data_IF_869314321273
#
_entry.id   IF_869314321273
#
_cell.length_a   1.000
_cell.length_b   1.000
_cell.length_c   1.000
_cell.angle_alpha   90.00
_cell.angle_beta   90.00
_cell.angle_gamma   90.00
#
_symmetry.space_group_name_H-M   'P 1'
#
loop_
_entity.id
_entity.type
_entity.pdbx_description
1 polymer ?
#
# COMPACT_ATOMS: atom_id res chain seq x y z
N UNK A 1 30.12 1.17 -4.63
CA UNK A 1 28.99 0.25 -3.80
C UNK A 1 27.18 1.23 -3.46
N UNK A 2 26.35 1.67 -4.54
CA UNK A 2 25.19 2.37 -3.75
C UNK A 2 24.66 1.84 -2.69
N UNK A 3 24.43 2.54 -2.14
CA UNK A 3 23.57 2.03 -0.15
C UNK A 3 22.33 1.64 -0.53
N UNK A 4 22.15 0.64 0.10
CA UNK A 4 20.55 -0.07 -0.28
C UNK A 4 19.54 -0.11 1.07
N UNK A 5 19.00 1.48 1.49
CA UNK A 5 18.18 1.82 2.45
C UNK A 5 17.48 1.30 2.95
N UNK A 6 16.64 0.22 1.78
CA UNK A 6 15.42 -0.47 2.45
C UNK A 6 16.13 -1.57 2.82
N UNK A 7 16.84 -2.66 2.21
CA UNK A 7 17.58 -3.57 2.83
C UNK A 7 18.31 -3.24 4.46
N UNK A 8 19.16 -2.38 4.51
CA UNK A 8 19.33 -2.11 5.51
C UNK A 8 18.59 -1.76 6.81
N UNK A 9 17.21 -1.31 6.38
CA UNK A 9 16.00 -1.27 7.64
C UNK A 9 15.30 -2.82 7.59
N UNK A 10 15.38 -3.21 6.54
CA UNK A 10 14.85 -4.66 6.95
C UNK A 10 15.96 -5.77 8.13
N UNK A 11 16.81 -5.42 7.48
CA UNK A 11 18.42 -6.11 8.35
C UNK A 11 18.63 -5.70 9.91
N UNK A 12 18.09 -3.95 10.17
CA UNK A 12 17.97 -3.67 11.25
C UNK A 12 17.03 -4.15 12.01
N UNK A 13 15.25 -3.99 11.53
CA UNK A 13 14.47 -4.88 12.19
C UNK A 13 14.35 -6.24 12.59
N UNK A 14 15.33 -7.00 11.35
CA UNK A 14 15.43 -8.56 11.72
C UNK A 14 16.42 -8.71 12.96
N UNK A 15 17.58 -7.77 12.91
CA UNK A 15 18.97 -8.27 13.79
C UNK A 15 17.97 -7.51 15.31
N UNK A 16 17.36 -6.46 15.50
CA UNK A 16 16.72 -5.95 16.65
C UNK A 16 15.86 -7.36 17.32
N UNK A 17 14.90 -7.88 16.23
CA UNK A 17 14.05 -9.03 16.65
C UNK A 17 14.38 -10.17 17.14
N UNK A 18 16.01 -10.48 16.45
CA UNK A 18 17.17 -11.60 17.08
C UNK A 18 17.58 -11.38 18.36
N UNK A 19 18.26 -10.21 18.23
CA UNK A 19 18.73 -9.40 19.63
C UNK A 19 17.67 -9.38 20.68
N UNK A 20 16.44 -9.93 20.55
CA UNK A 20 15.40 -9.61 21.93
C UNK A 20 15.64 -7.91 22.43
N UNK A 21 15.52 -6.60 20.95
CA UNK A 21 15.61 -5.27 21.80
C UNK A 21 14.68 -4.86 21.58
N UNK A 22 13.85 -4.05 22.35
CA UNK A 22 12.67 -3.79 22.35
C UNK A 22 12.26 -2.28 21.14
N UNK A 23 13.75 -1.38 20.71
CA UNK A 23 13.39 -0.41 20.16
C UNK A 23 14.87 -0.44 18.91
N UNK A 24 14.13 -0.02 18.01
CA UNK A 24 15.09 0.13 16.68
C UNK A 24 15.70 1.59 16.16
N UNK A 25 16.27 1.88 16.02
CA UNK A 25 17.25 3.42 15.04
C UNK A 25 17.25 2.95 13.77
N UNK A 26 16.54 3.63 12.76
CA UNK A 26 16.81 4.02 11.60
C UNK A 26 17.18 5.64 11.33
N UNK A 27 17.69 5.38 9.79
CA UNK A 27 17.87 7.27 9.60
C UNK A 27 16.63 7.77 8.77
N UNK A 28 16.06 8.57 9.11
CA UNK A 28 15.03 9.58 8.43
C UNK A 28 14.71 9.91 7.15
N UNK A 29 13.88 9.41 6.52
CA UNK A 29 14.29 9.78 4.90
C UNK A 29 12.18 9.45 4.63
N UNK A 30 12.19 10.18 3.84
CA UNK A 30 10.52 10.05 3.44
C UNK A 30 9.90 8.91 2.80
N UNK A 31 10.96 7.98 2.14
CA UNK A 31 10.47 6.90 2.09
C UNK A 31 10.56 5.74 3.50
N UNK A 32 11.59 6.20 4.29
CA UNK A 32 11.56 5.29 5.35
C UNK A 32 10.46 5.15 6.17
N UNK A 33 10.10 6.61 6.20
CA UNK A 33 8.76 7.60 7.24
C UNK A 33 7.73 7.00 6.98
N UNK A 34 7.39 6.29 5.34
CA UNK A 34 6.10 6.19 4.82
C UNK A 34 6.10 4.29 4.94
N UNK A 35 7.55 3.66 4.65
CA UNK A 35 7.05 2.44 5.11
C UNK A 35 6.99 1.89 6.70
N UNK A 36 7.32 2.78 7.50
CA UNK A 36 7.14 3.13 9.12
C UNK A 36 5.88 3.27 9.59
N UNK A 37 5.36 4.04 8.67
CA UNK A 37 3.56 4.44 8.51
C UNK A 37 2.64 3.15 8.66
N UNK A 38 3.18 2.62 7.36
CA UNK A 38 2.47 1.50 7.28
C UNK A 38 2.13 0.13 8.10
N UNK A 39 3.80 -0.01 8.56
CA UNK A 39 4.12 -0.88 9.78
C UNK A 39 3.09 -0.69 10.97
N UNK A 40 3.21 0.37 11.41
CA UNK A 40 2.50 1.16 12.97
C UNK A 40 1.01 0.70 12.38
N UNK A 41 0.67 1.33 10.80
CA UNK A 41 -0.65 0.84 10.80
C UNK A 41 -1.50 -0.68 10.88
N UNK A 42 -0.74 -1.08 10.48
CA UNK A 42 -1.06 -2.88 10.28
C UNK A 42 -0.59 -3.32 12.20
N UNK A 43 0.14 -2.84 12.58
CA UNK A 43 0.06 -3.10 14.07
C UNK A 43 1.58 -4.27 14.04
N UNK A 44 2.22 -3.86 12.88
CA UNK A 44 3.75 -4.80 13.51
C UNK A 44 4.57 -3.97 14.50
N UNK A 45 4.69 -2.54 14.43
CA UNK A 45 5.52 -1.64 15.41
C UNK A 45 4.40 -0.82 16.25
N UNK A 46 4.69 -0.89 17.33
CA UNK A 46 4.14 -0.56 18.58
C UNK A 46 3.95 0.81 18.37
N UNK A 47 5.07 1.77 18.57
CA UNK A 47 5.30 2.97 18.33
C UNK A 47 6.38 3.54 17.68
N UNK A 48 6.40 5.06 17.00
CA UNK A 48 7.39 5.31 16.55
C UNK A 48 7.97 6.93 16.75
N UNK A 49 8.79 7.01 17.11
CA UNK A 49 9.01 8.31 17.61
C UNK A 49 10.38 8.67 16.32
N UNK A 50 10.57 10.48 16.00
CA UNK A 50 11.49 10.85 15.40
C UNK A 50 12.29 11.32 16.43
N UNK A 51 13.24 11.75 15.86
CA UNK A 51 14.62 12.14 16.61
C UNK A 51 15.90 12.84 16.09
N UNK A 52 16.06 13.61 16.29
CA UNK A 52 16.80 14.74 15.60
C UNK A 52 18.04 14.85 16.29
N UNK A 53 19.56 14.87 15.72
CA UNK A 53 20.66 14.57 16.66
C UNK A 53 21.58 15.02 14.98
N UNK A 54 22.39 16.21 16.29
CA UNK A 54 23.48 16.75 14.89
C UNK A 54 22.56 16.59 13.86
N UNK A 55 22.03 17.55 13.51
CA UNK A 55 21.24 17.88 12.39
C UNK A 55 20.78 16.78 10.61
N UNK A 56 20.87 15.66 11.45
CA UNK A 56 20.41 14.15 10.82
C UNK A 56 18.91 13.67 11.78
N UNK A 57 18.01 13.34 10.94
CA UNK A 57 16.92 12.74 11.76
C UNK A 57 17.48 11.35 11.65
N UNK A 58 16.49 10.89 12.69
CA UNK A 58 16.44 9.33 13.06
C UNK A 58 15.05 8.88 13.60
N UNK A 59 14.56 7.64 12.78
CA UNK A 59 13.12 7.48 13.52
C UNK A 59 13.55 6.21 14.67
N UNK A 60 13.06 6.20 15.97
CA UNK A 60 13.15 5.61 16.88
C UNK A 60 11.72 4.55 16.67
N UNK A 61 11.89 2.70 16.46
CA UNK A 61 10.97 1.86 16.78
C UNK A 61 10.51 1.32 17.62
N UNK A 62 9.38 1.35 18.14
CA UNK A 62 9.70 -0.02 19.59
C UNK A 62 8.60 -0.72 18.87
N UNK A 63 9.48 -2.01 19.20
CA UNK A 63 8.72 -3.50 18.50
C UNK A 63 7.60 -4.15 19.26
N UNK A 64 6.69 -4.67 18.72
CA UNK A 64 5.45 -4.96 19.66
C UNK A 64 6.31 -6.61 19.88
N UNK A 65 6.24 -6.46 21.61
CA UNK A 65 6.48 -7.59 22.32
C UNK A 65 4.88 -7.97 22.87
N UNK A 66 4.53 -9.57 23.32
CA UNK A 66 3.69 -10.18 23.58
C UNK A 66 4.66 -10.97 24.88
N UNK A 67 4.32 -10.49 25.85
CA UNK A 67 4.25 -11.33 27.80
C UNK A 67 3.07 -12.02 27.79
N UNK A 68 3.58 -13.24 27.61
CA UNK A 68 2.85 -14.46 28.34
C UNK A 68 2.24 -14.37 29.96
N UNK A 69 1.41 -14.74 29.94
CA UNK A 69 0.91 -15.25 31.93
C UNK A 69 1.71 -15.54 32.52
N UNK A 70 2.97 -16.48 32.07
CA UNK A 70 3.99 -16.67 33.03
C UNK A 70 5.28 -16.18 33.02
N UNK A 71 5.43 -14.85 31.97
CA UNK A 71 6.47 -14.28 32.39
C UNK A 71 7.85 -14.64 31.36
N UNK A 72 7.00 -15.84 30.60
CA UNK A 72 7.98 -16.07 29.87
C UNK A 72 7.59 -15.38 27.94
N UNK A 73 8.65 -15.04 27.18
CA UNK A 73 8.62 -14.55 25.57
C UNK A 73 8.20 -15.52 24.98
N UNK A 74 7.02 -16.25 24.78
CA UNK A 74 6.98 -17.23 24.10
C UNK A 74 6.46 -16.87 22.98
N UNK A 75 5.99 -16.26 22.07
CA UNK A 75 5.37 -15.87 20.89
C UNK A 75 5.33 -14.48 20.13
N UNK A 76 6.30 -14.15 19.61
CA UNK A 76 6.90 -12.86 19.34
C UNK A 76 6.13 -12.63 17.75
N UNK A 77 5.51 -11.66 17.16
CA UNK A 77 4.86 -11.45 15.71
C UNK A 77 6.42 -11.65 14.91
N UNK A 78 6.95 -12.86 14.54
CA UNK A 78 7.82 -13.42 13.87
C UNK A 78 8.46 -12.51 12.55
N UNK A 79 9.25 -11.28 12.71
CA UNK A 79 9.01 -10.27 11.29
C UNK A 79 9.99 -11.14 9.93
N UNK A 80 9.42 -11.82 9.20
CA UNK A 80 9.56 -12.44 8.20
C UNK A 80 9.46 -11.43 7.31
N UNK A 81 10.54 -10.22 7.52
CA UNK A 81 10.75 -9.79 6.16
C UNK A 81 11.93 -9.68 5.07
N UNK A 82 11.38 -9.70 4.14
CA UNK A 82 11.68 -9.98 3.19
C UNK A 82 11.68 -8.75 1.90
N UNK A 83 13.02 -8.87 1.16
CA UNK A 83 13.45 -7.77 0.27
C UNK A 83 12.82 -8.50 -1.48
N UNK A 84 11.77 -8.18 -1.92
CA UNK A 84 11.82 -8.83 -3.39
C UNK A 84 12.12 -8.26 -4.69
N UNK A 85 12.11 -6.53 -4.48
CA UNK A 85 12.97 -6.07 -5.63
C UNK A 85 14.12 -5.12 -5.21
N UNK A 86 15.46 -5.75 -5.65
CA UNK A 86 16.69 -4.80 -5.49
C UNK A 86 16.99 -3.68 -6.79
N UNK A 87 18.43 -3.08 -6.30
CA UNK A 87 18.74 -2.47 -6.95
C UNK A 87 19.14 -2.93 -8.62
N UNK A 88 19.90 -3.75 -8.66
CA UNK A 88 20.18 -4.53 -9.26
C UNK A 88 18.98 -5.59 -10.33
N UNK A 89 18.21 -5.97 -9.70
CA UNK A 89 17.17 -6.46 -10.05
C UNK A 89 15.65 -5.85 -9.51
N UNK A 90 15.33 -4.75 -10.51
CA UNK A 90 13.90 -4.13 -10.13
C UNK A 90 13.01 -5.32 -10.33
N UNK A 91 11.80 -5.23 -9.61
CA UNK A 91 10.66 -6.02 -9.87
C UNK A 91 9.26 -5.12 -10.08
N UNK A 92 9.16 -5.28 -11.22
CA UNK A 92 7.53 -4.47 -11.12
C UNK A 92 6.04 -5.66 -11.65
N UNK A 93 5.09 -5.39 -11.00
CA UNK A 93 3.88 -5.92 -10.80
C UNK A 93 2.65 -5.31 -10.55
N UNK A 94 2.20 -6.00 -12.41
CA UNK A 94 0.75 -5.39 -12.26
C UNK A 94 -0.21 -6.03 -10.85
N UNK A 95 -1.27 -5.38 -10.67
CA UNK A 95 -1.70 -5.39 -9.39
C UNK A 95 -2.83 -6.96 -9.54
N UNK A 96 -3.03 -7.40 -11.04
CA UNK A 96 -3.47 -8.52 -10.94
C UNK A 96 -2.68 -9.79 -10.27
N UNK A 97 -1.49 -9.94 -10.82
CA UNK A 97 -0.09 -10.65 -10.22
C UNK A 97 0.27 -9.86 -8.62
N UNK A 98 -0.17 -9.34 -8.12
CA UNK A 98 0.08 -8.58 -6.48
C UNK A 98 -0.18 -10.31 -6.29
N UNK A 99 0.73 -10.97 -5.00
CA UNK A 99 0.48 -12.56 -4.57
C UNK A 99 -0.03 -11.78 -3.25
N UNK A 100 -1.17 -12.58 -2.57
CA UNK A 100 -1.37 -12.96 -1.25
C UNK A 100 -0.67 -13.19 -0.54
N UNK A 101 -0.27 -12.43 0.45
CA UNK A 101 1.09 -12.87 1.64
C UNK A 101 -0.02 -14.39 2.70
N UNK A 102 0.76 -15.21 3.03
CA UNK A 102 0.40 -16.22 3.93
C UNK A 102 -1.36 -16.17 4.13
N UNK A 103 -1.81 -16.14 3.19
CA UNK A 103 -3.35 -16.60 2.54
C UNK A 103 -4.49 -14.83 2.93
N UNK A 104 -3.13 -13.74 2.89
CA UNK A 104 -3.91 -12.78 3.20
C UNK A 104 -3.71 -12.15 4.71
N UNK A 105 -3.05 -13.01 5.49
CA UNK A 105 -2.60 -12.84 6.85
C UNK A 105 -1.52 -11.63 6.64
N UNK A 106 -0.53 -11.61 6.37
CA UNK A 106 0.42 -11.11 5.27
C UNK A 106 0.48 -10.40 4.93
N UNK A 107 1.53 -9.02 4.91
CA UNK A 107 1.24 -7.90 3.67
C UNK A 107 2.50 -7.55 2.54
N UNK A 108 1.82 -7.10 2.12
CA UNK A 108 3.06 -6.72 0.78
C UNK A 108 3.22 -5.37 0.58
N UNK A 109 4.30 -4.65 0.83
CA UNK A 109 4.46 -3.14 0.47
C UNK A 109 5.06 -3.09 -0.83
N UNK A 110 4.33 -1.68 -1.39
CA UNK A 110 4.46 -1.74 -3.06
C UNK A 110 4.80 -0.40 -3.32
N UNK A 111 5.48 0.12 -4.09
CA UNK A 111 5.64 1.44 -4.69
C UNK A 111 4.95 1.53 -5.86
N UNK A 112 3.88 2.49 -5.97
CA UNK A 112 2.95 2.95 -6.96
C UNK A 112 3.05 4.26 -7.35
N UNK A 113 2.56 4.50 -8.66
CA UNK A 113 2.80 5.95 -9.33
C UNK A 113 1.86 6.97 -8.21
N UNK A 114 1.04 6.19 -7.17
CA UNK A 114 0.03 6.97 -6.45
C UNK A 114 1.02 7.42 -4.72
N UNK A 115 1.86 6.52 -4.49
CA UNK A 115 2.93 6.43 -3.64
C UNK A 115 2.93 4.88 -2.66
N UNK A 116 3.71 4.93 -1.94
CA UNK A 116 3.91 3.37 -1.19
C UNK A 116 2.05 3.03 -0.52
N UNK A 117 2.03 1.72 -0.65
CA UNK A 117 0.97 1.10 -0.47
C UNK A 117 1.11 -0.01 -0.07
N UNK A 118 -0.09 -0.47 0.66
CA UNK A 118 0.07 -2.02 0.67
C UNK A 118 -0.85 -2.99 -0.41
N UNK A 119 -0.74 -4.34 -0.39
CA UNK A 119 -1.19 -5.00 -1.32
C UNK A 119 -2.31 -5.01 -1.70
N UNK A 120 -3.54 -5.22 -0.39
CA UNK A 120 -4.85 -4.63 -0.26
C UNK A 120 -4.97 -3.31 -0.56
N UNK A 121 -4.50 -2.55 -0.50
CA UNK A 121 -4.81 -1.48 -0.60
C UNK A 121 -4.68 -1.02 -2.44
N UNK A 122 -3.59 -1.31 -3.20
CA UNK A 122 -2.82 -1.32 -4.43
C UNK A 122 -4.25 -2.36 -5.43
N UNK A 123 -4.85 -3.49 -4.67
CA UNK A 123 -5.94 -4.10 -5.37
C UNK A 123 -6.86 -3.32 -5.78
N UNK A 124 -7.04 -2.92 -4.15
CA UNK A 124 -8.77 -2.03 -4.23
C UNK A 124 -8.86 -0.70 -4.88
N UNK A 125 -7.74 0.11 -5.13
CA UNK A 125 -7.38 1.07 -6.52
C UNK A 125 -7.37 0.80 -7.57
N UNK A 126 -8.36 0.73 -8.54
CA UNK A 126 -8.31 0.58 -9.67
C UNK A 126 -8.32 1.92 -10.90
N UNK A 127 -7.68 1.67 -11.94
CA UNK A 127 -7.76 2.76 -13.08
C UNK A 127 -8.86 2.03 -14.05
N UNK A 128 -9.73 2.52 -14.55
CA UNK A 128 -10.62 2.09 -15.55
C UNK A 128 -11.15 2.93 -16.95
N UNK A 129 -11.21 2.31 -18.16
CA UNK A 129 -12.19 3.55 -19.16
C UNK A 129 -13.29 2.48 -18.66
N UNK A 130 -14.60 3.82 -18.81
CA UNK A 130 -15.68 3.50 -19.26
C UNK A 130 -16.24 2.78 -20.30
N UNK A 131 -16.19 1.29 -20.44
CA UNK A 131 -16.88 0.98 -21.84
C UNK A 131 -18.29 1.42 -22.29
N UNK A 132 -19.25 1.44 -20.78
CA UNK A 132 -20.91 1.40 -21.65
C UNK A 132 -21.57 1.85 -20.28
N UNK A 133 -22.03 3.01 -20.73
CA UNK A 133 -23.22 3.34 -19.31
C UNK A 133 -25.26 2.53 -19.47
N UNK A 134 -25.21 2.07 -18.40
CA UNK A 134 -26.46 0.91 -18.28
C UNK A 134 -27.67 2.07 -17.67
N UNK A 135 -28.93 1.64 -18.30
CA UNK A 135 -30.03 2.08 -17.82
C UNK A 135 -29.99 2.28 -16.44
N UNK A 136 -29.55 1.13 -15.54
CA UNK A 136 -30.29 1.73 -13.61
C UNK A 136 -28.73 2.42 -13.51
N UNK A 137 -27.93 3.50 -13.82
CA UNK A 137 -26.97 4.57 -13.58
C UNK A 137 -25.43 3.84 -13.14
N UNK A 138 -25.75 2.41 -13.35
CA UNK A 138 -24.24 1.67 -13.12
C UNK A 138 -23.43 1.88 -14.48
N UNK A 139 -22.42 1.50 -14.83
CA UNK A 139 -21.61 1.83 -15.72
C UNK A 139 -20.66 0.31 -15.94
N UNK A 140 -20.32 -0.14 -17.33
CA UNK A 140 -19.21 -1.14 -17.40
C UNK A 140 -17.83 -0.34 -17.37
N UNK A 141 -17.14 -0.88 -16.44
CA UNK A 141 -15.37 -0.40 -16.66
C UNK A 141 -14.96 -1.65 -16.65
N UNK A 142 -14.22 -1.34 -17.85
CA UNK A 142 -12.97 -2.35 -18.54
C UNK A 142 -11.98 -1.39 -17.65
N UNK A 143 -11.14 -2.22 -16.09
CA UNK A 143 -10.25 -1.94 -15.58
C UNK A 143 -8.90 -1.97 -16.46
N UNK A 144 -7.51 -0.90 -16.43
CA UNK A 144 -6.25 -1.37 -17.07
C UNK A 144 -5.82 -2.96 -16.76
N UNK A 145 -6.11 -3.48 -16.08
CA UNK A 145 -6.20 -4.99 -15.88
C UNK A 145 -6.94 -6.04 -16.60
N UNK A 146 -7.83 -5.31 -17.93
CA UNK A 146 -8.82 -5.55 -18.86
C UNK A 146 -10.16 -6.54 -18.11
N UNK A 147 -9.94 -6.48 -16.95
CA UNK A 147 -11.51 -6.93 -15.99
C UNK A 147 -12.33 -5.81 -16.17
N UNK A 148 -13.54 -6.55 -16.29
CA UNK A 148 -14.68 -5.98 -16.67
C UNK A 148 -15.53 -6.23 -15.20
N UNK A 149 -16.09 -4.43 -14.58
CA UNK A 149 -16.65 -4.48 -13.37
C UNK A 149 -17.87 -3.46 -13.88
N UNK A 150 -18.92 -3.97 -12.54
CA UNK A 150 -19.87 -2.83 -12.59
C UNK A 150 -19.89 -1.43 -11.26
N UNK A 151 -19.60 -0.20 -11.89
CA UNK A 151 -19.38 0.44 -11.20
C UNK A 151 -20.55 1.55 -11.24
N UNK A 152 -21.22 2.25 -9.77
CA UNK A 152 -21.93 3.16 -9.33
C UNK A 152 -21.07 4.51 -9.06
N UNK A 153 -21.76 5.67 -9.56
CA UNK A 153 -21.21 6.99 -9.13
C UNK A 153 -20.89 7.54 -7.94
N UNK A 154 -20.09 8.01 -7.18
CA UNK A 154 -20.21 7.98 -6.18
C UNK A 154 -20.87 9.58 -5.26
N UNK A 155 -21.54 9.30 -4.33
CA UNK A 155 -22.02 10.85 -3.88
C UNK A 155 -21.25 12.10 -4.49
N UNK A 156 -20.10 11.87 -4.08
CA UNK A 156 -19.64 13.14 -4.35
C UNK A 156 -19.49 13.93 -5.63
N UNK A 157 -19.24 12.77 -6.72
CA UNK A 157 -19.41 12.82 -8.12
C UNK A 157 -20.83 13.47 -8.53
N UNK A 158 -21.86 12.55 -8.07
CA UNK A 158 -23.58 13.03 -7.83
C UNK A 158 -23.59 15.00 -7.62
N UNK A 159 -23.20 14.65 -6.15
CA UNK A 159 -22.86 16.46 -5.94
C UNK A 159 -22.14 17.93 -6.51
N UNK A 160 -21.19 17.20 -7.27
CA UNK A 160 -20.58 17.77 -8.07
C UNK A 160 -21.06 18.04 -9.41
N UNK A 161 -22.17 17.29 -10.07
CA UNK A 161 -22.75 17.13 -11.06
C UNK A 161 -21.57 16.59 -12.32
N UNK A 162 -20.89 16.17 -11.89
CA UNK A 162 -19.73 15.75 -12.97
C UNK A 162 -20.31 14.73 -13.77
N UNK A 163 -20.73 14.30 -15.05
CA UNK A 163 -21.22 13.56 -15.65
C UNK A 163 -20.11 12.62 -16.15
N UNK A 164 -20.11 10.83 -16.35
CA UNK A 164 -19.83 10.40 -16.63
C UNK A 164 -19.88 9.52 -18.01
N UNK A 165 -19.12 9.09 -18.52
CA UNK A 165 -20.14 8.98 -20.25
C UNK A 165 -18.75 8.02 -20.78
N UNK A 166 -19.03 6.97 -21.52
CA UNK A 166 -18.40 6.09 -22.44
C UNK A 166 -16.66 6.40 -22.77
N UNK A 167 -15.87 5.72 -22.55
CA UNK A 167 -14.70 6.36 -23.00
C UNK A 167 -14.17 7.47 -21.92
N UNK A 168 -14.22 7.96 -21.22
CA UNK A 168 -13.60 8.26 -19.60
C UNK A 168 -13.08 7.68 -18.99
N UNK A 169 -11.76 7.95 -18.57
CA UNK A 169 -10.86 7.19 -17.61
C UNK A 169 -11.43 7.96 -15.89
N UNK A 170 -11.29 6.69 -15.72
CA UNK A 170 -12.13 6.98 -14.17
C UNK A 170 -11.23 6.26 -13.57
N UNK A 171 -10.97 6.82 -11.89
CA UNK A 171 -10.70 6.10 -10.94
C UNK A 171 -11.70 4.90 -9.91
N UNK A 172 -11.09 4.18 -9.52
CA UNK A 172 -12.59 3.17 -9.00
C UNK A 172 -12.17 2.52 -7.76
N UNK A 173 -12.87 2.65 -6.25
CA UNK A 173 -12.65 1.75 -5.77
C UNK A 173 -13.48 0.56 -5.69
N UNK A 174 -12.58 -0.92 -5.76
CA UNK A 174 -13.30 -1.81 -5.96
C UNK A 174 -13.87 -2.21 -4.39
N UNK A 175 -15.42 -2.99 -4.93
CA UNK A 175 -15.48 -3.43 -3.23
C UNK A 175 -14.68 -4.40 -2.74
N UNK A 176 -14.68 -4.06 -1.47
CA UNK A 176 -14.08 -5.13 -0.42
C UNK A 176 -14.48 -6.71 -0.38
N UNK A 177 -16.32 -6.78 -0.81
CA UNK A 177 -16.89 -7.82 -0.86
C UNK A 177 -16.87 -8.67 -1.77
N UNK A 178 -16.76 -7.87 -2.78
CA UNK A 178 -17.39 -8.44 -4.28
C UNK A 178 -16.53 -7.65 -5.52
N UNK A 179 -15.50 -8.34 -6.25
CA UNK A 179 -14.55 -7.92 -6.65
C UNK A 179 -15.32 -7.45 -8.40
N UNK A 180 -16.23 -7.78 -8.33
CA UNK A 180 -17.06 -7.44 -9.87
C UNK A 180 -17.03 -6.61 -9.56
N UNK A 181 -17.71 -5.52 -8.55
CA UNK A 181 -18.51 -3.92 -8.42
C UNK A 181 -17.25 -3.20 -7.33
N UNK A 182 -17.59 -2.08 -8.15
CA UNK A 182 -16.66 -0.64 -7.75
C UNK A 182 -17.80 0.52 -7.31
N UNK A 183 -17.23 1.19 -6.68
CA UNK A 183 -17.27 2.75 -6.55
C UNK A 183 -16.57 4.03 -7.73
N UNK A 184 -17.17 4.56 -8.35
CA UNK A 184 -16.99 5.36 -9.18
C UNK A 184 -16.28 6.77 -8.52
N UNK A 185 -15.04 6.65 -8.14
CA UNK A 185 -14.66 7.96 -7.27
C UNK A 185 -14.19 9.08 -7.87
N UNK A 186 -13.36 9.10 -8.58
CA UNK A 186 -12.91 10.27 -9.44
C UNK A 186 -12.98 10.22 -11.22
N UNK A 187 -13.48 10.83 -12.03
CA UNK A 187 -12.84 10.81 -13.41
C UNK A 187 -11.64 11.81 -13.10
N UNK A 188 -10.49 11.25 -14.44
CA UNK A 188 -9.35 11.51 -14.72
C UNK A 188 -9.82 12.89 -15.58
N UNK A 189 -8.73 14.10 -15.64
CA UNK A 189 -8.57 14.94 -16.84
C UNK A 189 -7.55 14.17 -17.93
N UNK A 190 -8.09 13.50 -19.40
CA UNK A 190 -7.18 13.61 -20.14
C UNK A 190 -6.30 15.10 -20.33
N UNK A 191 -5.08 14.59 -20.03
CA UNK A 191 -4.39 15.82 -20.44
C UNK A 191 -4.16 15.50 -21.88
N UNK A 192 -4.32 16.45 -22.12
CA UNK A 192 -4.54 16.27 -24.04
C UNK A 192 -2.97 16.68 -23.98
N UNK A 193 -2.28 16.35 -24.73
CA UNK A 193 -1.17 15.89 -25.36
C UNK A 193 -1.10 17.35 -26.57
N UNK A 194 -0.78 18.49 -25.69
CA UNK A 194 -0.11 19.80 -26.48
C UNK A 194 1.55 20.10 -25.97
N UNK A 195 2.23 19.33 -26.39
CA UNK A 195 3.49 19.95 -26.36
C UNK A 195 3.85 19.07 -27.40
#
# INVERSE_FOLDING_TARGET
MGRDTIADIITSLRNADMNRKGTVRIPSTNLTENIVKILLREGFIENVRKHQENKKSFLVLTLRHKRNRKGSYTYRTIFNLKRISRPGLRIYSNYKRIPRILGGMGILILSTSRGIMTDREARLEGIGLITESLPNGMFRVRLDNEDMILGYVSGRIRRSFIRILPGDRVKIEISRYDSTRGRIIYRLRNKDSND
#
